data_IF_623579361754
#
_entry.id   IF_623579361754
#
_cell.length_a   1.000
_cell.length_b   1.000
_cell.length_c   1.000
_cell.angle_alpha   90.00
_cell.angle_beta   90.00
_cell.angle_gamma   90.00
#
_symmetry.space_group_name_H-M   'P 1'
#
loop_
_entity.id
_entity.type
_entity.pdbx_description
1 polymer ?
#
# COMPACT_ATOMS: atom_id res chain seq x y z
N UNK A 1 4.43 -10.28 -28.57
CA UNK A 1 4.86 -10.07 -27.31
C UNK A 1 4.21 -11.49 -26.77
N UNK A 2 5.55 -12.07 -25.80
CA UNK A 2 5.38 -13.13 -25.33
C UNK A 2 5.51 -12.96 -23.58
N UNK A 3 4.03 -13.51 -23.52
CA UNK A 3 3.73 -12.89 -21.82
C UNK A 3 3.54 -14.20 -20.73
N UNK A 4 4.04 -14.40 -19.86
CA UNK A 4 3.48 -15.78 -18.96
C UNK A 4 3.12 -15.39 -17.81
N UNK A 5 1.81 -15.79 -17.27
CA UNK A 5 1.31 -15.67 -16.11
C UNK A 5 0.92 -16.75 -15.41
N UNK A 6 1.71 -16.60 -13.80
CA UNK A 6 1.42 -17.20 -13.03
C UNK A 6 1.26 -16.73 -11.54
N UNK A 7 0.47 -17.43 -10.56
CA UNK A 7 -0.25 -17.10 -9.82
C UNK A 7 -1.57 -17.40 -9.28
N UNK A 8 -2.93 -16.97 -8.57
CA UNK A 8 -3.61 -17.35 -8.02
C UNK A 8 -5.02 -16.52 -8.57
N UNK A 9 -5.61 -17.21 -8.66
CA UNK A 9 -7.61 -16.73 -8.44
C UNK A 9 -8.23 -17.30 -7.02
N UNK A 10 -8.78 -16.42 -6.75
CA UNK A 10 -9.40 -17.36 -5.19
C UNK A 10 -10.52 -16.48 -4.92
N UNK A 11 -11.65 -17.01 -4.19
CA UNK A 11 -13.21 -16.79 -3.81
C UNK A 11 -13.72 -17.61 -2.50
N UNK A 12 -14.50 -17.44 -1.80
CA UNK A 12 -14.89 -18.48 -0.13
C UNK A 12 -14.91 -19.38 -0.82
N UNK A 13 -14.55 -20.13 0.30
CA UNK A 13 -14.72 -21.91 -0.92
C UNK A 13 -16.39 -22.34 -1.22
N UNK A 14 -17.51 -21.61 -0.42
CA UNK A 14 -18.77 -22.09 -0.59
C UNK A 14 -18.86 -21.44 -2.73
N UNK A 15 -17.88 -20.70 -3.18
CA UNK A 15 -18.15 -20.27 -4.46
C UNK A 15 -17.24 -21.26 -5.35
N UNK A 16 -16.88 -22.26 -5.22
CA UNK A 16 -16.05 -23.08 -6.16
C UNK A 16 -16.30 -23.61 -7.11
N UNK A 17 -17.55 -23.75 -7.33
CA UNK A 17 -18.27 -24.05 -8.65
C UNK A 17 -18.32 -22.92 -9.79
N UNK A 18 -18.52 -21.39 -8.74
CA UNK A 18 -18.89 -20.60 -9.88
C UNK A 18 -17.23 -19.83 -10.09
N UNK A 19 -16.37 -20.02 -9.55
CA UNK A 19 -14.53 -19.73 -9.78
C UNK A 19 -14.57 -20.49 -10.84
N UNK A 20 -14.29 -22.06 -10.64
CA UNK A 20 -14.37 -22.64 -12.15
C UNK A 20 -14.93 -22.31 -13.21
N UNK A 21 -16.43 -21.52 -13.10
CA UNK A 21 -17.04 -21.36 -14.28
C UNK A 21 -16.47 -19.98 -14.99
N UNK A 22 -16.16 -19.06 -13.74
CA UNK A 22 -15.83 -17.64 -14.00
C UNK A 22 -14.56 -17.99 -14.85
N UNK A 23 -13.48 -19.02 -14.89
CA UNK A 23 -12.30 -19.29 -15.19
C UNK A 23 -12.96 -19.63 -16.92
N UNK A 24 -13.35 -20.85 -16.81
CA UNK A 24 -13.64 -21.30 -18.12
C UNK A 24 -14.10 -19.80 -18.95
N UNK A 25 -15.28 -19.45 -18.51
CA UNK A 25 -15.88 -18.23 -19.56
C UNK A 25 -14.98 -17.22 -19.71
N UNK A 26 -14.26 -17.32 -18.87
CA UNK A 26 -12.61 -15.79 -19.56
C UNK A 26 -11.80 -15.91 -20.05
N UNK A 27 -11.81 -16.94 -20.75
CA UNK A 27 -10.36 -17.58 -21.43
C UNK A 27 -9.31 -16.99 -20.97
N UNK A 28 -9.12 -17.19 -20.05
CA UNK A 28 -7.35 -16.80 -18.84
C UNK A 28 -6.76 -18.20 -19.67
N UNK A 29 -7.48 -19.40 -19.40
CA UNK A 29 -6.42 -20.72 -20.11
C UNK A 29 -6.69 -21.52 -21.30
N UNK A 30 -5.80 -21.45 -21.95
CA UNK A 30 -5.92 -22.49 -23.42
C UNK A 30 -6.75 -23.85 -23.12
N UNK A 31 -6.82 -24.32 -22.31
CA UNK A 31 -7.45 -25.61 -22.09
C UNK A 31 -8.61 -25.30 -20.92
N UNK A 32 -9.64 -25.87 -20.99
CA UNK A 32 -10.62 -26.07 -20.59
C UNK A 32 -10.72 -26.26 -18.85
N UNK A 33 -10.83 -25.22 -17.81
CA UNK A 33 -11.26 -25.31 -16.60
C UNK A 33 -11.81 -26.36 -16.22
N UNK A 34 -11.17 -27.88 -15.46
CA UNK A 34 -12.09 -28.15 -14.75
C UNK A 34 -12.58 -28.40 -12.91
N UNK A 35 -13.70 -28.53 -12.42
CA UNK A 35 -13.36 -28.42 -10.87
C UNK A 35 -12.22 -29.14 -10.04
N UNK A 36 -11.69 -30.03 -10.53
CA UNK A 36 -10.57 -30.58 -10.00
C UNK A 36 -9.63 -30.16 -10.45
N UNK A 37 -9.17 -28.73 -11.05
CA UNK A 37 -8.30 -27.84 -10.94
C UNK A 37 -8.19 -26.61 -9.77
N UNK A 38 -9.24 -27.07 -8.71
CA UNK A 38 -9.47 -26.46 -7.41
C UNK A 38 -8.79 -26.52 -6.36
N UNK A 39 -7.87 -25.93 -5.97
CA UNK A 39 -7.16 -26.27 -4.87
C UNK A 39 -7.95 -25.89 -3.57
N UNK A 40 -8.38 -26.10 -2.42
CA UNK A 40 -9.11 -25.85 -1.17
C UNK A 40 -7.59 -25.34 0.03
N UNK A 41 -7.79 -24.37 0.39
CA UNK A 41 -6.88 -24.02 1.61
C UNK A 41 -8.07 -22.84 2.50
N UNK A 42 -7.54 -22.90 3.40
CA UNK A 42 -7.92 -21.59 4.96
C UNK A 42 -9.57 -21.43 4.27
N UNK A 43 -10.16 -22.15 3.89
CA UNK A 43 -11.89 -21.46 3.93
C UNK A 43 -12.05 -20.75 2.58
N UNK A 44 -11.13 -21.16 1.17
CA UNK A 44 -11.26 -20.48 0.31
C UNK A 44 -10.64 -21.44 -0.75
N UNK A 45 -11.28 -21.43 -2.16
CA UNK A 45 -11.05 -21.93 -3.25
C UNK A 45 -10.42 -21.16 -4.22
N UNK A 46 -9.39 -21.81 -4.48
CA UNK A 46 -8.27 -21.34 -5.58
C UNK A 46 -7.85 -21.82 -6.68
N UNK A 47 -8.22 -21.25 -7.75
CA UNK A 47 -7.55 -21.76 -9.16
C UNK A 47 -6.31 -20.91 -9.42
N UNK A 48 -5.19 -21.97 -10.10
CA UNK A 48 -3.40 -21.34 -9.89
C UNK A 48 -3.40 -21.58 -11.14
N UNK A 49 -2.80 -20.46 -11.83
CA UNK A 49 -2.19 -20.03 -13.40
C UNK A 49 -1.08 -20.33 -13.17
N UNK A 50 -0.65 -21.78 -14.37
CA UNK A 50 0.19 -21.71 -14.82
C UNK A 50 0.99 -21.36 -16.06
N UNK A 51 2.28 -20.95 -15.95
CA UNK A 51 2.54 -20.47 -17.24
C UNK A 51 2.88 -20.91 -18.56
N UNK A 52 2.57 -22.20 -18.29
CA UNK A 52 2.71 -22.92 -19.73
C UNK A 52 0.96 -23.23 -20.39
N UNK A 53 0.23 -22.72 -19.64
CA UNK A 53 -1.41 -22.68 -20.01
C UNK A 53 -2.11 -21.02 -20.32
N UNK A 54 -1.23 -19.69 -19.51
CA UNK A 54 -1.89 -18.89 -18.96
C UNK A 54 -0.81 -17.70 -19.44
N UNK A 55 -0.83 -17.81 -21.18
CA UNK A 55 -0.31 -16.90 -22.26
C UNK A 55 -0.73 -15.57 -22.75
N UNK A 56 -0.35 -14.46 -22.50
CA UNK A 56 -0.32 -13.16 -23.25
C UNK A 56 -0.68 -12.42 -22.16
N UNK A 57 -1.96 -11.32 -22.97
CA UNK A 57 -2.26 -10.19 -21.76
C UNK A 57 -3.95 -10.97 -21.43
N UNK A 58 -3.28 -10.86 -19.99
CA UNK A 58 -5.06 -11.18 -19.37
C UNK A 58 -5.78 -10.15 -18.72
N UNK A 59 -5.20 -9.15 -19.01
CA UNK A 59 -6.07 -7.64 -18.38
C UNK A 59 -8.01 -7.83 -18.69
N UNK A 60 -7.91 -7.98 -19.95
CA UNK A 60 -9.35 -8.11 -20.51
C UNK A 60 -9.68 -9.26 -20.14
N UNK A 61 -9.53 -10.01 -19.49
CA UNK A 61 -9.95 -11.94 -19.09
C UNK A 61 -10.31 -11.72 -17.95
N UNK A 62 -9.47 -11.36 -17.32
CA UNK A 62 -9.63 -10.87 -15.58
C UNK A 62 -10.55 -9.82 -15.84
N UNK A 63 -11.10 -8.73 -15.91
CA UNK A 63 -11.61 -7.53 -15.58
C UNK A 63 -13.38 -8.89 -16.58
N UNK A 64 -13.02 -9.29 -17.43
CA UNK A 64 -14.85 -10.33 -17.76
C UNK A 64 -15.09 -11.36 -16.42
N UNK A 65 -14.21 -12.11 -16.04
CA UNK A 65 -14.10 -12.97 -14.98
C UNK A 65 -14.14 -12.21 -13.58
N UNK A 66 -14.00 -10.56 -13.28
CA UNK A 66 -14.15 -9.82 -12.11
C UNK A 66 -15.72 -9.55 -12.25
N UNK A 67 -15.99 -9.02 -13.06
CA UNK A 67 -17.34 -8.16 -13.62
C UNK A 67 -18.33 -9.46 -13.73
N UNK A 68 -18.15 -10.85 -14.21
CA UNK A 68 -19.06 -12.05 -13.75
C UNK A 68 -19.53 -12.57 -12.11
N UNK A 69 -18.09 -12.46 -11.43
CA UNK A 69 -18.12 -12.42 -10.06
C UNK A 69 -19.31 -11.74 -9.46
N UNK A 70 -19.26 -10.36 -9.89
CA UNK A 70 -20.14 -9.28 -9.30
C UNK A 70 -21.20 -9.27 -9.38
N UNK A 71 -21.87 -9.47 -10.64
CA UNK A 71 -23.36 -9.85 -11.31
C UNK A 71 -23.69 -10.85 -10.81
N UNK A 72 -23.28 -11.94 -9.93
CA UNK A 72 -23.68 -12.87 -9.08
C UNK A 72 -23.39 -12.76 -7.86
N UNK A 73 -22.72 -11.50 -7.26
CA UNK A 73 -22.86 -11.11 -6.01
C UNK A 73 -21.45 -11.78 -5.11
N UNK A 74 -20.92 -11.80 -5.76
CA UNK A 74 -19.31 -12.22 -5.19
C UNK A 74 -18.02 -11.23 -5.22
N UNK A 75 -18.12 -10.61 -3.92
CA UNK A 75 -17.02 -9.42 -3.97
C UNK A 75 -15.69 -9.92 -3.16
N UNK A 76 -15.92 -10.83 -2.33
CA UNK A 76 -14.42 -11.49 -1.98
C UNK A 76 -13.94 -12.19 -2.58
N UNK A 77 -12.98 -11.30 -3.60
CA UNK A 77 -12.40 -11.99 -4.32
C UNK A 77 -10.62 -11.46 -4.14
N UNK A 78 -9.66 -12.89 -4.46
CA UNK A 78 -8.26 -12.56 -4.16
C UNK A 78 -7.89 -13.21 -5.67
N UNK A 79 -7.28 -11.86 -6.09
CA UNK A 79 -5.99 -12.14 -7.21
C UNK A 79 -4.04 -11.43 -6.81
N UNK A 80 -3.68 -12.67 -7.22
CA UNK A 80 -2.28 -12.13 -6.69
C UNK A 80 -1.69 -13.29 -8.19
N UNK A 81 -1.39 -12.83 -9.59
CA UNK A 81 -0.87 -13.13 -10.76
C UNK A 81 0.86 -12.33 -11.14
N UNK A 82 1.83 -13.30 -11.29
CA UNK A 82 2.84 -12.61 -11.53
C UNK A 82 2.69 -13.02 -13.24
N UNK A 83 3.64 -11.63 -13.82
CA UNK A 83 3.71 -10.97 -15.04
C UNK A 83 4.99 -11.46 -15.50
N UNK A 84 5.26 -12.20 -16.39
CA UNK A 84 7.04 -12.65 -16.85
C UNK A 84 7.05 -12.39 -18.22
N UNK A 85 8.03 -12.69 -18.68
CA UNK A 85 8.69 -12.52 -20.12
C UNK A 85 9.20 -11.53 -21.07
N UNK A 86 8.62 -10.79 -21.99
CA UNK A 86 9.04 -8.98 -22.65
C UNK A 86 8.46 -8.39 -21.67
N UNK A 87 6.77 -8.70 -20.83
CA UNK A 87 6.96 -7.78 -20.03
C UNK A 87 7.27 -8.25 -18.73
N UNK A 88 7.12 -7.52 -17.24
CA UNK A 88 7.31 -8.13 -16.29
C UNK A 88 5.98 -7.41 -15.37
N UNK A 89 5.45 -7.60 -14.27
CA UNK A 89 4.78 -6.90 -13.13
C UNK A 89 3.57 -7.98 -12.32
N UNK A 90 2.64 -7.58 -12.15
CA UNK A 90 1.88 -8.03 -11.37
C UNK A 90 0.15 -7.91 -11.45
N UNK A 91 -0.55 -8.79 -11.64
CA UNK A 91 -1.83 -7.95 -11.90
C UNK A 91 -2.64 -8.69 -9.88
N UNK A 92 -2.98 -7.89 -9.47
CA UNK A 92 -3.58 -7.61 -7.99
C UNK A 92 -5.32 -7.48 -8.10
N UNK A 93 -6.22 -7.53 -7.29
CA UNK A 93 -7.35 -7.62 -7.04
C UNK A 93 -7.36 -6.58 -5.82
N UNK A 94 -7.47 -5.17 -6.12
CA UNK A 94 -7.78 -3.46 -5.25
C UNK A 94 -9.11 -2.85 -5.62
N UNK A 95 -9.55 -2.44 -4.41
CA UNK A 95 -11.27 -1.35 -4.81
C UNK A 95 -12.25 -1.65 -5.92
N UNK A 96 -12.45 -3.28 -6.02
CA UNK A 96 -12.98 -4.15 -6.76
C UNK A 96 -12.97 -3.72 -8.06
N UNK A 97 -11.80 -3.62 -8.56
CA UNK A 97 -11.17 -3.92 -9.90
C UNK A 97 -9.89 -4.39 -10.10
N UNK A 98 -9.09 -5.11 -10.96
CA UNK A 98 -8.21 -5.53 -11.31
C UNK A 98 -7.31 -4.00 -11.19
N UNK A 99 -5.86 -4.33 -10.89
CA UNK A 99 -5.02 -3.32 -10.68
C UNK A 99 -3.35 -3.73 -11.34
N UNK A 100 -2.81 -3.57 -12.42
CA UNK A 100 -1.52 -3.83 -13.03
C UNK A 100 -0.76 -2.97 -12.14
N UNK A 101 0.55 -3.54 -11.29
CA UNK A 101 2.38 -2.86 -10.60
C UNK A 101 2.81 -3.58 -12.08
N UNK A 102 3.66 -1.85 -11.87
CA UNK A 102 4.62 -2.28 -12.56
C UNK A 102 6.18 -2.70 -12.20
N UNK A 103 6.84 -3.75 -12.12
CA UNK A 103 8.04 -4.24 -11.64
C UNK A 103 8.80 -3.08 -10.25
N UNK A 104 8.69 -1.92 -10.65
CA UNK A 104 8.98 -1.33 -9.76
C UNK A 104 7.92 -1.05 -8.97
N UNK A 105 6.61 -1.13 -9.07
CA UNK A 105 5.62 -1.06 -7.52
C UNK A 105 5.87 -2.21 -6.97
N UNK A 106 5.95 -3.58 -7.44
CA UNK A 106 5.70 -4.87 -7.22
C UNK A 106 7.12 -4.88 -6.12
N UNK A 107 8.06 -4.65 -6.21
CA UNK A 107 9.52 -4.68 -5.59
C UNK A 107 8.96 -3.55 -4.61
N UNK A 108 8.95 -2.25 -4.48
CA UNK A 108 8.28 -1.52 -3.41
C UNK A 108 6.96 -2.26 -2.52
N UNK A 109 6.47 -2.73 -2.75
CA UNK A 109 5.40 -3.88 -2.13
C UNK A 109 5.68 -4.76 -1.38
N UNK A 110 6.56 -5.52 -2.18
CA UNK A 110 7.00 -6.92 -1.51
C UNK A 110 8.43 -6.88 -0.94
N UNK A 111 8.70 -5.34 -0.64
CA UNK A 111 9.73 -4.77 0.23
C UNK A 111 9.12 -5.13 1.96
N UNK A 112 9.71 -6.09 2.64
CA UNK A 112 9.27 -6.49 3.78
C UNK A 112 9.46 -5.56 4.94
N UNK A 113 9.79 -4.53 4.87
CA UNK A 113 9.99 -3.38 5.84
C UNK A 113 10.21 -1.79 5.17
N UNK A 114 9.42 -1.24 6.04
CA UNK A 114 9.11 0.63 5.57
C UNK A 114 10.66 1.37 5.43
N UNK A 115 11.68 0.35 6.12
CA UNK A 115 13.27 0.95 6.03
C UNK A 115 14.03 0.63 4.81
N UNK A 116 13.50 -0.68 4.23
CA UNK A 116 13.89 -0.74 3.08
C UNK A 116 13.18 -0.16 1.27
N UNK A 117 11.92 -0.04 1.76
CA UNK A 117 11.27 1.27 0.98
C UNK A 117 12.26 2.69 0.87
N UNK A 118 12.17 2.89 2.21
CA UNK A 118 13.33 4.38 2.28
C UNK A 118 14.79 4.39 1.77
N UNK A 119 15.36 3.55 2.12
CA UNK A 119 16.68 3.03 1.10
C UNK A 119 16.45 2.73 0.07
N UNK A 120 15.60 2.19 -0.47
CA UNK A 120 15.32 2.58 -2.13
C UNK A 120 14.85 3.85 -2.64
N UNK A 121 13.73 4.67 -1.83
CA UNK A 121 13.65 6.20 -2.58
C UNK A 121 14.86 6.96 -2.27
N UNK A 122 15.89 6.88 -1.56
CA UNK A 122 16.80 7.35 -1.40
C UNK A 122 18.36 7.10 -2.44
N UNK A 123 18.03 5.94 -3.15
CA UNK A 123 19.18 5.26 -3.65
C UNK A 123 18.72 6.11 -4.95
N UNK A 124 16.86 6.19 -5.26
CA UNK A 124 16.78 6.92 -6.51
C UNK A 124 16.82 8.38 -6.49
N UNK A 125 17.13 9.05 -5.40
CA UNK A 125 17.13 10.25 -5.26
C UNK A 125 15.66 11.36 -4.77
N UNK A 126 15.12 10.57 -3.80
CA UNK A 126 13.85 11.03 -3.18
C UNK A 126 14.77 11.13 -1.82
N UNK A 127 14.62 12.09 -1.45
CA UNK A 127 14.55 12.41 0.26
C UNK A 127 13.27 11.69 1.15
N UNK A 128 13.31 11.30 1.88
CA UNK A 128 12.36 10.75 2.71
C UNK A 128 12.02 10.43 4.15
N UNK A 129 11.64 10.47 4.96
CA UNK A 129 11.41 10.80 6.72
C UNK A 129 10.22 10.38 6.84
N UNK A 130 9.82 9.49 8.00
CA UNK A 130 9.17 8.55 8.74
C UNK A 130 8.81 10.11 9.30
N UNK A 131 7.19 10.22 9.09
CA UNK A 131 6.43 11.22 9.78
C UNK A 131 7.04 11.32 11.79
N UNK A 132 7.27 10.21 12.33
CA UNK A 132 7.48 10.31 13.42
C UNK A 132 8.81 11.00 14.40
N UNK A 133 9.66 10.27 13.11
CA UNK A 133 11.06 10.59 13.11
C UNK A 133 11.33 12.32 12.67
N UNK A 134 10.21 12.70 11.85
CA UNK A 134 10.07 14.13 11.45
C UNK A 134 9.57 14.97 12.96
N UNK A 135 8.47 14.54 13.41
CA UNK A 135 7.68 15.35 14.64
C UNK A 135 8.89 15.44 15.97
N UNK A 136 9.87 13.56 16.05
CA UNK A 136 10.53 13.62 17.12
C UNK A 136 11.90 15.03 16.60
N UNK A 137 12.58 15.29 15.49
CA UNK A 137 13.35 16.45 14.76
C UNK A 137 12.30 18.01 15.50
N UNK A 138 11.48 17.68 15.32
CA UNK A 138 11.13 19.30 15.09
C UNK A 138 10.73 19.54 16.89
N UNK A 139 9.82 18.81 17.60
CA UNK A 139 10.11 18.62 19.20
C UNK A 139 11.87 18.59 19.39
N UNK A 140 12.47 18.15 19.31
CA UNK A 140 13.80 18.78 19.37
C UNK A 140 14.24 19.76 19.49
N UNK A 141 13.65 20.53 17.92
CA UNK A 141 14.27 22.04 17.66
C UNK A 141 13.61 22.96 18.62
N UNK A 142 11.95 22.58 18.85
CA UNK A 142 11.37 23.19 20.13
C UNK A 142 12.08 23.78 21.27
N UNK A 143 12.67 22.30 21.81
CA UNK A 143 13.57 22.30 23.06
C UNK A 143 14.89 23.55 22.38
N UNK A 144 15.19 23.42 21.53
CA UNK A 144 16.65 23.77 21.08
C UNK A 144 16.68 25.49 21.25
N UNK A 145 15.41 25.78 20.59
CA UNK A 145 14.79 27.17 20.31
C UNK A 145 14.29 27.67 21.89
N UNK A 146 14.02 26.86 22.80
CA UNK A 146 13.22 27.20 23.70
C UNK A 146 14.71 27.58 25.10
N UNK A 147 16.06 27.06 24.79
CA UNK A 147 17.34 27.26 25.01
C UNK A 147 18.17 28.71 24.30
N UNK A 148 17.59 28.78 23.64
CA UNK A 148 18.52 29.92 23.11
C UNK A 148 18.03 31.23 24.32
N UNK A 149 19.18 31.95 24.87
CA UNK A 149 19.10 32.67 25.51
C UNK A 149 18.92 34.12 24.71
N UNK A 150 17.90 34.82 24.26
CA UNK A 150 17.76 36.16 23.23
C UNK A 150 17.73 37.40 24.53
N UNK A 151 18.57 37.91 24.79
CA UNK A 151 18.43 39.41 25.39
C UNK A 151 17.43 40.02 24.91
N UNK A 152 16.07 39.97 26.25
CA UNK A 152 14.84 40.71 25.88
C UNK A 152 13.94 40.99 24.53
N UNK A 153 14.27 41.44 23.13
CA UNK A 153 14.14 41.11 21.81
C UNK A 153 13.82 39.78 21.59
N UNK A 154 14.14 39.08 22.34
CA UNK A 154 14.19 37.24 21.75
C UNK A 154 12.90 36.70 22.29
N UNK A 155 12.53 37.01 23.56
CA UNK A 155 11.26 35.99 24.11
C UNK A 155 9.67 36.05 23.16
N UNK A 156 9.64 37.29 22.58
CA UNK A 156 8.16 36.91 22.10
C UNK A 156 8.59 35.96 20.49
N UNK A 157 9.67 36.70 19.93
CA UNK A 157 10.05 35.52 18.91
C UNK A 157 10.27 34.08 19.05
N UNK A 158 10.89 34.00 20.38
CA UNK A 158 10.76 32.66 20.49
C UNK A 158 9.69 31.91 21.08
N UNK A 159 8.61 32.62 21.59
CA UNK A 159 7.34 31.91 21.67
C UNK A 159 6.76 31.93 20.73
N UNK A 160 6.87 32.51 19.26
CA UNK A 160 5.88 32.46 18.22
C UNK A 160 7.00 31.03 17.72
N UNK A 161 8.05 31.11 17.44
CA UNK A 161 8.84 30.13 17.00
C UNK A 161 8.36 28.75 17.63
N UNK A 162 8.50 28.67 18.50
CA UNK A 162 7.87 27.29 19.31
C UNK A 162 6.49 27.00 19.24
N UNK A 163 5.75 27.74 19.62
CA UNK A 163 4.35 27.63 19.66
C UNK A 163 3.14 28.00 18.34
N UNK A 164 3.65 28.74 17.60
CA UNK A 164 3.17 28.89 15.93
C UNK A 164 3.98 27.94 14.98
N UNK A 165 4.95 28.33 14.88
CA UNK A 165 6.10 27.60 13.68
C UNK A 165 6.02 26.38 13.72
N UNK A 166 7.03 25.99 14.56
CA UNK A 166 7.33 24.55 14.86
C UNK A 166 5.84 23.67 15.49
N UNK A 167 5.32 24.70 16.20
CA UNK A 167 3.95 23.76 16.69
C UNK A 167 2.81 23.39 16.11
N UNK A 168 2.39 24.25 14.99
CA UNK A 168 1.44 24.09 14.23
C UNK A 168 1.66 23.03 13.14
N UNK A 169 2.86 23.04 12.93
CA UNK A 169 3.56 21.76 11.70
C UNK A 169 3.83 20.84 12.56
N UNK A 170 4.19 20.47 13.62
CA UNK A 170 3.79 19.27 14.34
C UNK A 170 2.58 18.87 14.41
N UNK A 171 1.39 19.80 14.43
CA UNK A 171 0.42 19.48 14.33
C UNK A 171 -0.16 18.70 12.95
N UNK A 172 0.17 19.66 12.03
CA UNK A 172 -0.62 19.40 10.61
C UNK A 172 -0.01 17.76 10.37
N UNK A 173 0.96 17.48 10.78
CA UNK A 173 1.38 15.74 10.26
C UNK A 173 1.25 15.21 11.89
N UNK A 174 0.14 15.30 12.72
CA UNK A 174 -0.62 15.16 13.34
C UNK A 174 0.01 14.58 14.63
N UNK A 175 1.41 14.62 15.20
CA UNK A 175 2.34 14.98 16.19
C UNK A 175 1.56 16.01 17.29
N UNK A 176 1.84 16.11 19.00
CA UNK A 176 1.69 17.13 20.18
C UNK A 176 2.92 17.82 20.40
N UNK A 177 2.50 18.94 20.24
CA UNK A 177 3.74 19.89 20.19
C UNK A 177 4.21 20.27 21.22
N UNK A 178 5.31 20.81 22.14
CA UNK A 178 5.55 21.58 22.67
C UNK A 178 4.76 22.94 22.95
N UNK A 179 4.53 24.07 24.16
CA UNK A 179 3.33 25.09 24.45
C UNK A 179 4.51 25.43 25.25
N UNK A 180 5.24 27.12 25.06
CA UNK A 180 5.52 28.08 25.95
C UNK A 180 3.97 28.13 27.41
N UNK A 181 4.02 28.11 28.49
CA UNK A 181 2.75 28.34 29.37
C UNK A 181 4.25 29.17 30.78
N UNK A 182 3.75 30.31 31.05
CA UNK A 182 4.10 30.81 32.39
C UNK A 182 6.29 30.41 32.01
N UNK A 183 6.64 30.75 30.75
CA UNK A 183 8.39 30.84 30.87
C UNK A 183 8.18 29.33 30.80
N UNK A 184 7.39 28.21 30.90
CA UNK A 184 7.81 26.82 31.17
C UNK A 184 7.46 26.03 29.59
N UNK A 185 8.47 25.19 28.78
CA UNK A 185 8.13 24.33 27.88
C UNK A 185 6.91 23.28 28.68
N UNK A 186 5.95 23.08 28.04
CA UNK A 186 4.64 21.74 28.05
C UNK A 186 4.39 21.20 27.54
N UNK A 187 4.09 19.99 27.18
CA UNK A 187 3.30 19.21 26.03
C UNK A 187 1.62 19.47 26.05
N UNK A 188 1.54 19.98 25.11
CA UNK A 188 0.01 20.33 24.53
C UNK A 188 -0.99 19.21 24.92
N UNK A 189 -1.58 19.04 25.98
CA UNK A 189 -2.45 17.80 25.56
C UNK A 189 -3.79 18.09 25.08
N UNK A 190 -4.44 17.36 23.89
CA UNK A 190 -5.26 17.56 23.55
C UNK A 190 -6.86 18.13 24.93
N UNK A 191 -7.26 19.46 24.82
CA UNK A 191 -8.24 19.41 25.37
C UNK A 191 -9.48 18.76 24.76
N UNK A 192 -10.30 17.99 25.61
CA UNK A 192 -11.37 17.05 25.44
C UNK A 192 -12.24 17.96 24.61
#
# INVERSE_FOLDING_TARGET
MIIYNNGTISVPEKNYATLANAVSMSDICMDTCNLEDIRYENGRAYFDLDCDRCMGDLENKLNKLIDFLHEIGITDILIDINISGECEGKYIYEDRKIVYLSPDEVAVREMASTDELIAELKRRGCDVIKTDDLIKKLRESQVKAAKCIGFIAGMVSQIWVINDLLGKLIEDYGGEPYKVENGKLVIKNKEN
#
